data_IF_901242476142
#
_entry.id   IF_901242476142
#
_cell.length_a   1.000
_cell.length_b   1.000
_cell.length_c   1.000
_cell.angle_alpha   90.00
_cell.angle_beta   90.00
_cell.angle_gamma   90.00
#
_symmetry.space_group_name_H-M   'P 1'
#
loop_
_entity.id
_entity.type
_entity.pdbx_description
1 polymer ?
#
# COMPACT_ATOMS: atom_id res chain seq x y z
N UNK A 1 16.31 -63.87 -1.03
CA UNK A 1 16.00 -63.45 -0.15
C UNK A 1 17.17 -61.92 0.70
N UNK A 2 18.33 -62.32 0.16
CA UNK A 2 18.95 -61.09 1.08
C UNK A 2 18.76 -60.28 0.17
N UNK A 3 18.91 -59.93 -1.34
CA UNK A 3 19.23 -59.42 -2.71
C UNK A 3 17.52 -58.54 -2.55
N UNK A 4 16.50 -59.13 -2.38
CA UNK A 4 15.68 -58.33 -2.44
C UNK A 4 15.63 -57.34 -1.20
N UNK A 5 16.19 -57.80 -0.12
CA UNK A 5 16.38 -56.44 1.19
C UNK A 5 17.17 -55.36 1.10
N UNK A 6 18.20 -55.71 0.15
CA UNK A 6 19.11 -54.46 -0.24
C UNK A 6 18.42 -53.64 -1.29
N UNK A 7 17.50 -54.23 -2.37
CA UNK A 7 17.10 -53.40 -3.01
C UNK A 7 16.08 -52.32 -1.98
N UNK A 8 15.38 -53.29 -1.21
CA UNK A 8 14.28 -52.38 -0.61
C UNK A 8 14.99 -51.73 0.31
N UNK A 9 15.89 -51.81 1.12
CA UNK A 9 16.43 -50.95 1.83
C UNK A 9 17.50 -49.52 1.35
N UNK A 10 17.79 -49.96 -0.09
CA UNK A 10 18.18 -49.01 -0.81
C UNK A 10 17.22 -47.95 -1.62
N UNK A 11 15.91 -48.87 -1.72
CA UNK A 11 14.69 -47.32 -2.34
C UNK A 11 14.21 -46.86 -1.30
N UNK A 12 14.01 -47.26 0.18
CA UNK A 12 13.76 -46.34 1.17
C UNK A 12 14.62 -45.16 1.33
N UNK A 13 15.84 -45.77 1.75
CA UNK A 13 16.94 -44.48 2.01
C UNK A 13 16.77 -43.77 0.92
N UNK A 14 16.98 -43.99 -0.54
CA UNK A 14 16.53 -43.04 -1.71
C UNK A 14 15.45 -41.62 -1.28
N UNK A 15 14.56 -42.68 -0.89
CA UNK A 15 13.25 -41.70 -1.05
C UNK A 15 13.43 -40.74 0.06
N UNK A 16 13.86 -41.15 0.88
CA UNK A 16 14.60 -40.27 2.73
C UNK A 16 15.20 -39.30 2.27
N UNK A 17 16.23 -39.52 1.21
CA UNK A 17 17.40 -38.20 1.22
C UNK A 17 16.58 -37.61 0.33
N UNK A 18 15.79 -37.85 -1.14
CA UNK A 18 14.99 -37.06 -1.67
C UNK A 18 13.92 -36.24 -1.30
N UNK A 19 13.22 -36.84 -0.31
CA UNK A 19 12.51 -35.77 0.69
C UNK A 19 13.22 -34.66 1.61
N UNK A 20 14.26 -35.40 2.27
CA UNK A 20 15.28 -34.28 2.81
C UNK A 20 15.56 -33.68 2.23
N UNK A 21 16.35 -33.32 0.47
CA UNK A 21 16.69 -32.70 -0.33
C UNK A 21 15.79 -31.73 -0.62
N UNK A 22 14.51 -31.77 -1.42
CA UNK A 22 13.50 -31.31 -1.54
C UNK A 22 12.40 -30.43 -0.50
N UNK A 23 12.41 -30.91 0.50
CA UNK A 23 12.55 -29.73 1.88
C UNK A 23 13.42 -28.60 1.96
N UNK A 24 14.74 -28.93 1.92
CA UNK A 24 15.71 -27.75 1.98
C UNK A 24 15.45 -26.99 0.68
N UNK A 25 15.03 -27.50 0.01
CA UNK A 25 14.80 -26.96 -1.34
C UNK A 25 14.09 -25.57 -1.16
N UNK A 26 12.55 -26.37 -0.59
CA UNK A 26 11.60 -25.42 -0.47
C UNK A 26 11.47 -24.45 0.45
N UNK A 27 12.36 -24.91 1.42
CA UNK A 27 12.93 -23.18 2.59
C UNK A 27 13.57 -22.76 2.17
N UNK A 28 14.57 -22.89 0.87
CA UNK A 28 15.16 -22.14 0.48
C UNK A 28 14.21 -20.82 -0.61
N UNK A 29 13.21 -21.65 -1.44
CA UNK A 29 12.69 -21.04 -2.21
C UNK A 29 11.99 -19.71 -1.42
N UNK A 30 11.28 -20.57 -0.23
CA UNK A 30 9.88 -19.42 0.60
C UNK A 30 11.40 -18.40 1.21
N UNK A 31 12.34 -18.89 1.68
CA UNK A 31 13.31 -17.74 2.13
C UNK A 31 13.29 -16.58 1.32
N UNK A 32 13.97 -17.06 0.13
CA UNK A 32 14.42 -15.94 -1.32
C UNK A 32 13.02 -15.19 -1.39
N UNK A 33 11.48 -15.92 -1.62
CA UNK A 33 10.24 -15.45 -1.32
C UNK A 33 10.73 -13.99 -0.45
N UNK A 34 10.73 -14.71 0.34
CA UNK A 34 10.42 -13.55 1.60
C UNK A 34 10.92 -12.12 1.44
N UNK A 35 12.40 -12.89 1.40
CA UNK A 35 13.73 -11.62 1.07
C UNK A 35 13.43 -10.54 -0.14
N UNK A 36 12.37 -11.02 -0.99
CA UNK A 36 12.59 -10.63 -2.33
C UNK A 36 11.28 -9.26 -1.83
N UNK A 37 10.57 -9.21 -0.50
CA UNK A 37 9.74 -8.33 -0.57
C UNK A 37 10.44 -6.97 -0.09
N UNK A 38 11.25 -6.75 -0.33
CA UNK A 38 12.22 -5.39 0.13
C UNK A 38 13.14 -5.02 -0.29
N UNK A 39 12.48 -5.51 -1.88
CA UNK A 39 13.01 -4.60 -2.98
C UNK A 39 13.40 -2.68 -2.89
N UNK A 40 14.60 -2.29 -2.12
CA UNK A 40 14.45 -1.01 -2.23
C UNK A 40 14.15 -0.04 -3.82
N UNK A 41 13.56 0.44 -3.83
CA UNK A 41 13.45 0.78 -5.65
C UNK A 41 14.40 2.26 -5.61
N UNK A 42 15.59 1.97 -6.09
CA UNK A 42 16.54 2.99 -6.03
C UNK A 42 15.30 4.32 -6.51
N UNK A 43 15.59 5.25 -5.86
CA UNK A 43 14.75 6.68 -6.86
C UNK A 43 15.95 7.07 -6.73
N UNK A 44 15.78 7.76 -8.16
CA UNK A 44 16.66 9.00 -9.40
C UNK A 44 16.25 10.44 -8.14
N UNK A 45 17.26 10.74 -8.77
CA UNK A 45 17.61 12.39 -8.14
C UNK A 45 16.34 12.74 -8.74
N UNK A 46 16.15 14.19 -8.32
CA UNK A 46 14.77 15.30 -8.71
C UNK A 46 13.62 14.11 -8.71
N UNK A 47 13.12 13.35 -8.23
CA UNK A 47 11.80 12.49 -8.33
C UNK A 47 10.71 12.95 -7.65
N UNK A 48 9.89 12.76 -7.85
CA UNK A 48 8.69 13.33 -7.18
C UNK A 48 7.90 11.25 -7.12
N UNK A 49 7.53 11.69 -5.48
CA UNK A 49 6.50 10.66 -5.29
C UNK A 49 5.26 10.96 -5.77
N UNK A 50 4.68 9.91 -6.45
CA UNK A 50 3.17 9.87 -6.90
C UNK A 50 2.49 8.93 -5.37
N UNK A 51 1.67 10.31 -5.18
CA UNK A 51 0.37 8.79 -4.22
C UNK A 51 -0.95 9.70 -4.74
N UNK A 52 -1.40 8.35 -5.02
CA UNK A 52 -2.43 8.25 -5.79
C UNK A 52 -3.85 7.41 -5.03
N UNK A 53 -4.57 8.60 -4.93
CA UNK A 53 -5.63 8.45 -3.58
C UNK A 53 -6.87 7.60 -4.48
N UNK A 54 -7.03 6.29 -4.55
CA UNK A 54 -7.98 5.67 -5.28
C UNK A 54 -8.18 3.79 -4.98
N UNK A 55 -8.76 3.27 -4.57
CA UNK A 55 -9.55 2.55 -4.11
C UNK A 55 -10.24 2.11 -2.68
N UNK A 56 -9.70 1.32 -1.47
CA UNK A 56 -10.26 1.26 -0.30
C UNK A 56 -8.94 1.06 0.37
N UNK A 57 -9.32 2.06 1.74
CA UNK A 57 -7.73 2.20 2.73
C UNK A 57 -8.33 1.37 3.63
N UNK A 58 -6.99 0.33 3.96
CA UNK A 58 -7.45 -0.45 5.63
C UNK A 58 -6.66 0.79 6.44
N UNK A 59 -6.50 -0.02 7.78
CA UNK A 59 -5.90 0.24 8.80
C UNK A 59 -4.58 -0.10 8.80
N UNK A 60 -4.74 -1.43 8.32
CA UNK A 60 -3.25 -2.22 7.97
C UNK A 60 -3.06 -2.66 6.74
N UNK A 61 -1.89 -3.07 6.29
CA UNK A 61 -1.68 -3.51 5.11
C UNK A 61 -2.22 -5.16 5.19
N UNK A 62 -2.72 -5.89 4.52
CA UNK A 62 -3.41 -7.22 4.27
C UNK A 62 -2.22 -8.00 3.29
N UNK A 63 -0.89 -8.28 3.32
CA UNK A 63 0.05 -8.99 2.88
C UNK A 63 -0.90 -10.33 2.89
N UNK A 64 -2.15 -10.88 1.85
CA UNK A 64 -2.37 -11.99 1.85
C UNK A 64 -1.75 -12.48 0.34
N UNK A 65 -0.28 -13.65 0.50
CA UNK A 65 -0.18 -14.31 -0.86
C UNK A 65 -1.03 -14.39 -1.61
N UNK A 66 -2.42 -14.72 -1.01
CA UNK A 66 -3.61 -14.75 -2.57
C UNK A 66 -4.15 -14.07 -3.39
N UNK A 67 -3.99 -12.61 -2.95
CA UNK A 67 -4.74 -11.21 -3.08
C UNK A 67 -4.25 -11.36 -4.79
N UNK A 68 -2.49 -11.87 -5.21
CA UNK A 68 -1.99 -12.32 -6.62
C UNK A 68 -2.70 -12.11 -7.37
N UNK A 69 -4.02 -13.59 -6.85
CA UNK A 69 -4.53 -14.34 -7.20
C UNK A 69 -5.75 -13.97 -8.02
N UNK A 70 -6.84 -13.32 -6.96
CA UNK A 70 -8.11 -13.10 -6.76
C UNK A 70 -8.58 -12.02 -6.96
N UNK A 71 -7.89 -11.06 -7.06
CA UNK A 71 -8.44 -9.74 -8.30
C UNK A 71 -7.49 -8.29 -8.61
N UNK A 72 -7.68 -8.00 -9.64
CA UNK A 72 -6.97 -6.66 -10.65
C UNK A 72 -7.70 -5.71 -10.16
N UNK A 73 -8.70 -5.34 -9.24
CA UNK A 73 -9.44 -4.65 -9.51
C UNK A 73 -10.36 -3.64 -8.54
N UNK A 74 -9.66 -4.16 -7.20
CA UNK A 74 -9.71 -3.55 -5.73
C UNK A 74 -8.03 -3.05 -4.90
N UNK A 75 -7.09 -2.61 -5.51
CA UNK A 75 -6.29 -2.29 -4.86
C UNK A 75 -6.72 -1.66 -3.24
N UNK A 76 -6.34 -2.33 -2.33
CA UNK A 76 -6.46 -1.85 -0.92
C UNK A 76 -5.14 -1.52 -0.71
N UNK A 77 -5.35 -0.21 0.16
CA UNK A 77 -3.87 0.19 0.60
C UNK A 77 -3.71 0.35 1.91
N UNK A 78 -2.73 0.19 2.91
CA UNK A 78 -2.35 -0.03 4.39
C UNK A 78 -2.51 2.00 4.54
N UNK A 79 -3.14 1.81 5.41
CA UNK A 79 -2.57 3.17 6.34
C UNK A 79 -1.35 3.50 6.42
N UNK A 80 -0.65 2.65 7.19
CA UNK A 80 0.59 2.08 7.64
C UNK A 80 1.29 2.31 6.67
N UNK A 81 1.38 1.92 5.44
CA UNK A 81 2.51 1.69 4.27
C UNK A 81 2.46 3.20 3.64
N UNK A 82 0.93 3.94 3.34
CA UNK A 82 0.88 5.48 3.29
C UNK A 82 2.11 6.51 4.19
N UNK A 83 1.85 6.17 5.42
CA UNK A 83 2.45 7.17 6.36
C UNK A 83 4.05 6.79 6.30
N UNK A 84 4.66 5.53 6.01
CA UNK A 84 5.73 4.70 6.03
C UNK A 84 6.00 5.59 4.34
N UNK A 85 5.35 5.34 3.54
CA UNK A 85 5.60 6.26 2.39
C UNK A 85 6.04 7.77 2.10
N UNK A 86 5.01 8.18 3.14
CA UNK A 86 5.60 9.76 3.34
C UNK A 86 6.94 9.66 3.75
N UNK A 87 7.01 9.37 5.04
CA UNK A 87 8.13 9.63 5.68
C UNK A 87 9.36 9.21 5.31
N UNK A 88 9.55 8.02 4.51
CA UNK A 88 10.45 8.22 3.32
C UNK A 88 10.88 8.50 2.30
N UNK A 89 9.65 9.44 1.85
CA UNK A 89 10.15 10.39 1.29
C UNK A 89 10.50 11.61 1.25
N UNK A 90 10.25 11.67 2.70
CA UNK A 90 10.62 13.05 3.44
C UNK A 90 12.20 12.69 4.39
N UNK A 91 12.53 11.55 4.24
CA UNK A 91 13.81 11.79 4.32
C UNK A 91 14.45 11.38 3.28
N UNK A 92 14.22 10.81 2.33
CA UNK A 92 15.06 10.66 0.77
C UNK A 92 15.41 12.07 0.17
N UNK A 93 16.79 12.13 -0.53
CA UNK A 93 17.01 13.30 -0.70
C UNK A 93 16.75 13.94 -2.29
N UNK A 94 16.81 12.18 -2.78
CA UNK A 94 16.08 12.53 -4.12
C UNK A 94 14.76 13.08 -4.76
N UNK A 95 13.88 12.92 -3.67
CA UNK A 95 12.78 13.18 -3.69
C UNK A 95 12.59 14.77 -3.24
N UNK A 96 12.13 14.89 -4.40
CA UNK A 96 11.71 16.46 -4.40
C UNK A 96 10.83 16.96 -3.81
N UNK A 97 9.65 16.43 -3.90
CA UNK A 97 7.76 16.52 -3.80
C UNK A 97 6.93 15.09 -3.69
N UNK A 98 5.77 15.45 -3.50
CA UNK A 98 5.07 14.63 -3.45
C UNK A 98 3.90 14.98 -4.68
N UNK A 99 3.42 14.35 -5.50
CA UNK A 99 2.65 14.69 -6.31
C UNK A 99 0.70 13.96 -5.85
N UNK A 100 0.13 14.44 -5.43
CA UNK A 100 -0.99 13.97 -4.47
C UNK A 100 -1.98 13.77 -5.75
N UNK A 101 -2.18 12.16 -5.85
CA UNK A 101 -3.68 12.30 -7.34
C UNK A 101 -4.95 11.97 -6.35
N UNK A 102 -5.90 13.32 -6.53
CA UNK A 102 -7.16 12.95 -5.71
C UNK A 102 -7.90 11.85 -6.67
N UNK A 103 -8.63 10.55 -6.37
CA UNK A 103 -9.54 9.84 -6.80
C UNK A 103 -10.31 9.64 -6.08
N UNK A 104 -10.88 8.23 -6.38
CA UNK A 104 -12.26 7.65 -5.50
C UNK A 104 -11.80 6.69 -4.42
N UNK A 105 -11.67 7.36 -3.27
CA UNK A 105 -10.55 6.53 -2.42
C UNK A 105 -12.08 6.43 -1.35
N UNK A 106 -12.47 5.13 -0.63
CA UNK A 106 -12.81 5.11 0.72
C UNK A 106 -12.17 5.25 1.78
N UNK A 107 -12.16 6.35 2.61
CA UNK A 107 -11.54 6.38 3.59
C UNK A 107 -12.47 7.10 4.63
N UNK A 108 -11.84 7.25 6.01
CA UNK A 108 -12.62 7.50 7.22
C UNK A 108 -11.88 8.74 7.18
N UNK A 109 -12.59 9.40 8.32
CA UNK A 109 -11.95 10.95 8.51
C UNK A 109 -10.86 11.25 9.05
N UNK A 110 -10.92 9.53 10.44
CA UNK A 110 -9.73 10.00 11.17
C UNK A 110 -8.29 9.46 10.19
N UNK A 111 -8.35 8.02 9.67
CA UNK A 111 -7.43 7.92 8.88
C UNK A 111 -6.61 9.03 7.93
N UNK A 112 -7.71 9.73 7.02
CA UNK A 112 -7.31 10.91 6.26
C UNK A 112 -6.86 11.72 7.36
N UNK A 113 -7.26 12.28 8.37
CA UNK A 113 -6.71 13.27 9.11
C UNK A 113 -5.13 12.75 9.67
N UNK A 114 -4.57 11.73 9.59
CA UNK A 114 -3.58 11.01 9.67
C UNK A 114 -2.49 11.34 8.64
N UNK A 115 -2.84 10.96 7.28
CA UNK A 115 -2.61 11.19 5.87
C UNK A 115 -2.10 12.56 6.04
N UNK A 116 -3.27 13.59 6.42
CA UNK A 116 -2.85 15.07 5.79
C UNK A 116 -1.94 15.60 7.03
N UNK A 117 -1.76 15.12 8.43
CA UNK A 117 -0.60 15.48 9.05
C UNK A 117 0.61 15.01 8.82
N UNK A 118 0.55 13.59 8.10
CA UNK A 118 1.54 13.53 7.56
C UNK A 118 2.29 14.00 6.15
N UNK A 119 1.45 14.50 5.56
CA UNK A 119 1.79 15.74 4.45
C UNK A 119 2.11 16.76 4.92
N UNK A 120 1.71 17.54 5.88
CA UNK A 120 2.42 18.89 6.55
C UNK A 120 3.64 18.65 7.39
N UNK A 121 3.81 17.60 7.72
CA UNK A 121 5.03 17.05 8.41
C UNK A 121 6.55 17.03 6.83
N UNK A 122 5.68 16.13 5.82
CA UNK A 122 6.86 16.33 4.62
C UNK A 122 7.77 17.76 4.54
N UNK A 123 5.82 18.78 4.66
CA UNK A 123 6.33 20.35 3.49
C UNK A 123 7.53 20.86 5.24
N UNK A 124 7.76 20.25 5.86
CA UNK A 124 8.59 21.08 6.98
C UNK A 124 10.04 20.58 6.17
N UNK A 125 10.20 19.82 5.51
CA UNK A 125 11.03 19.29 5.32
C UNK A 125 11.78 20.48 3.85
N UNK A 126 10.88 21.30 3.58
CA UNK A 126 11.07 22.30 2.35
C UNK A 126 10.62 21.35 0.97
N UNK A 127 10.39 20.39 0.95
CA UNK A 127 9.74 20.03 -0.47
C UNK A 127 8.84 20.13 -0.13
N UNK A 128 8.11 19.96 -2.01
CA UNK A 128 6.59 20.47 -2.42
C UNK A 128 5.41 19.24 -2.25
N UNK A 129 4.10 19.64 -2.42
CA UNK A 129 2.92 18.87 -2.39
C UNK A 129 2.19 19.68 -2.97
N UNK A 130 1.90 19.43 -4.63
CA UNK A 130 0.65 19.43 -5.73
C UNK A 130 -0.11 18.46 -5.84
N UNK A 131 -1.55 18.59 -5.40
CA UNK A 131 -2.25 17.91 -5.67
C UNK A 131 -3.40 18.23 -6.82
N UNK A 132 -3.88 17.04 -7.54
CA UNK A 132 -4.75 17.36 -8.98
C UNK A 132 -5.80 16.39 -8.95
N UNK A 133 -6.84 16.24 -8.93
CA UNK A 133 -8.01 15.71 -9.52
C UNK A 133 -8.93 16.69 -10.22
N UNK A 134 -9.79 15.02 -11.24
CA UNK A 134 -10.59 15.32 -11.63
C UNK A 134 -11.95 15.84 -11.19
N UNK A 135 -12.29 15.29 -9.75
CA UNK A 135 -13.19 15.54 -8.96
C UNK A 135 -12.57 15.44 -7.80
N UNK A 136 -13.35 16.38 -7.08
CA UNK A 136 -12.70 16.23 -5.31
C UNK A 136 -14.14 16.05 -4.66
N UNK A 137 -13.84 14.80 -3.71
CA UNK A 137 -15.02 15.03 -2.51
C UNK A 137 -14.59 15.65 -1.41
N UNK A 138 -15.54 16.58 -0.65
CA UNK A 138 -15.20 17.28 0.15
C UNK A 138 -14.07 16.58 1.32
N UNK A 139 -13.89 15.10 1.13
CA UNK A 139 -12.68 14.25 1.92
C UNK A 139 -11.71 14.65 1.56
N UNK A 140 -11.34 14.36 0.43
CA UNK A 140 -10.22 14.30 -0.30
C UNK A 140 -10.29 15.64 -0.82
N UNK A 141 -11.04 16.53 -1.15
CA UNK A 141 -10.36 18.30 -0.81
C UNK A 141 -9.89 18.44 0.57
N UNK A 142 -10.31 18.19 1.43
CA UNK A 142 -9.73 18.28 2.87
C UNK A 142 -8.43 17.91 2.85
N UNK A 143 -7.89 16.61 2.22
CA UNK A 143 -6.56 16.43 2.28
C UNK A 143 -5.72 16.87 1.55
N UNK A 144 -6.20 17.08 0.36
CA UNK A 144 -5.54 17.94 -1.00
C UNK A 144 -5.21 19.87 0.02
N UNK A 145 -6.20 20.30 0.69
CA UNK A 145 -5.95 21.39 1.46
C UNK A 145 -4.29 21.85 2.08
N UNK A 146 -3.96 20.66 2.35
CA UNK A 146 -2.50 20.77 2.81
C UNK A 146 -1.26 21.10 1.48
N UNK A 147 -1.63 20.85 0.56
CA UNK A 147 -1.07 21.08 -0.77
C UNK A 147 -0.33 22.52 -0.78
N UNK A 148 0.80 22.80 -1.62
CA UNK A 148 1.23 24.21 -1.59
C UNK A 148 0.26 24.99 -2.95
N UNK A 149 -0.28 23.66 -3.93
CA UNK A 149 -1.36 24.10 -5.28
C UNK A 149 -1.92 22.37 -5.02
N UNK A 150 -3.60 23.39 -5.20
CA UNK A 150 -4.66 21.86 -5.68
C UNK A 150 -5.04 22.90 -6.80
N UNK A 151 -4.88 21.58 -7.78
CA UNK A 151 -5.36 21.90 -9.30
C UNK A 151 -6.56 21.15 -9.43
N UNK A 152 -7.75 21.80 -10.01
CA UNK A 152 -9.15 20.92 -10.66
C UNK A 152 -8.78 20.83 -12.20
N UNK A 153 -9.27 19.56 -12.59
CA UNK A 153 -9.62 19.90 -13.84
C UNK A 153 -10.66 20.55 -14.12
N UNK A 154 -10.38 21.27 -15.65
CA UNK A 154 -11.31 22.68 -16.12
C UNK A 154 -13.14 22.06 -15.79
N UNK A 155 -13.19 20.93 -16.25
CA UNK A 155 -14.55 20.03 -16.94
C UNK A 155 -14.66 19.08 -15.57
N UNK A 156 -14.00 19.49 -14.18
CA UNK A 156 -13.92 19.21 -13.07
C UNK A 156 -15.27 19.13 -12.17
N UNK A 157 -15.25 18.50 -10.76
CA UNK A 157 -16.48 19.36 -9.90
C UNK A 157 -15.66 18.84 -8.52
N UNK A 158 -16.14 19.84 -7.61
CA UNK A 158 -15.98 19.54 -6.56
C UNK A 158 -17.48 19.27 -5.71
N UNK A 159 -17.58 18.20 -4.27
CA UNK A 159 -18.54 18.02 -3.81
C UNK A 159 -18.51 18.89 -2.39
N UNK A 160 -19.45 19.96 -2.48
CA UNK A 160 -19.21 20.81 -1.17
C UNK A 160 -20.43 20.56 -0.38
N UNK A 161 -20.55 19.59 0.74
CA UNK A 161 -21.73 19.50 1.29
C UNK A 161 -21.38 19.83 2.53
N UNK A 162 -22.56 20.21 3.44
CA UNK A 162 -22.42 20.12 4.93
C UNK A 162 -23.08 18.65 5.44
N UNK A 163 -22.45 19.19 6.95
CA UNK A 163 -22.87 17.44 7.73
C UNK A 163 -23.47 18.13 8.59
N UNK A 164 -24.89 17.06 8.41
CA UNK A 164 -26.21 17.15 8.75
C UNK A 164 -26.95 15.54 9.62
N UNK A 165 -27.35 15.50 10.63
CA UNK A 165 -27.56 14.10 10.94
C UNK A 165 -29.10 14.71 11.90
N UNK A 166 -29.97 13.87 11.34
CA UNK A 166 -31.13 13.62 11.92
C UNK A 166 -31.70 12.36 12.52
N UNK A 167 -31.11 12.45 13.86
CA UNK A 167 -31.51 11.40 14.63
C UNK A 167 -33.13 11.06 14.56
N UNK A 168 -33.43 9.93 14.29
CA UNK A 168 -34.86 9.34 14.54
C UNK A 168 -35.31 8.80 15.53
N UNK A 169 -36.21 9.05 16.62
CA UNK A 169 -36.27 8.51 17.76
C UNK A 169 -37.78 7.81 17.55
N UNK A 170 -37.93 6.57 18.37
CA UNK A 170 -39.17 5.24 17.83
C UNK A 170 -39.68 5.71 19.49
N UNK A 171 -40.70 6.32 19.76
CA UNK A 171 -41.21 5.80 21.05
C UNK A 171 -42.10 4.61 21.28
N UNK A 172 -41.50 3.71 22.39
CA UNK A 172 -42.40 2.43 22.37
C UNK A 172 -43.21 2.75 23.24
#
# INVERSE_FOLDING_TARGET
>A
MKEFFKFTLATITGIIVSSVVLFFVSILILFSMLSSSESETQVRKNSVMMLDMRGMLSERSQDNPFDIFLSEDETTYGLDDILSSIQKAKENENIKGIYLQAGSMGIGFASLEEIRKALADFKTSGKFVVAYGDQYSQRLYYLASVADKVLLNPQGAIGWYGLASTPTFYKD
#
